data_IF_613614114789
#
_entry.id   IF_613614114789
#
_cell.length_a   1.000
_cell.length_b   1.000
_cell.length_c   1.000
_cell.angle_alpha   90.00
_cell.angle_beta   90.00
_cell.angle_gamma   90.00
#
_symmetry.space_group_name_H-M   'P 1'
#
loop_
_entity.id
_entity.type
_entity.pdbx_description
1 polymer ?
#
# COMPACT_ATOMS: atom_id res chain seq x y z
N UNK A 1 -79.56 -12.33 -35.97
CA UNK A 1 -79.64 -13.47 -35.18
C UNK A 1 -77.90 -14.23 -34.71
N UNK A 2 -77.69 -14.73 -33.72
CA UNK A 2 -76.88 -15.46 -32.92
C UNK A 2 -75.79 -14.50 -32.83
N UNK A 3 -75.06 -14.49 -31.70
CA UNK A 3 -74.80 -14.95 -30.15
C UNK A 3 -73.68 -16.08 -30.19
N UNK A 4 -72.33 -15.73 -29.29
CA UNK A 4 -71.84 -16.95 -29.36
C UNK A 4 -70.34 -16.64 -29.80
N UNK A 5 -68.86 -16.40 -29.39
CA UNK A 5 -68.25 -17.44 -28.20
C UNK A 5 -67.46 -16.11 -27.43
N UNK A 6 -66.85 -15.15 -26.89
CA UNK A 6 -66.05 -15.77 -25.65
C UNK A 6 -64.89 -16.43 -25.35
N UNK A 7 -63.85 -15.37 -24.65
CA UNK A 7 -62.47 -16.29 -24.41
C UNK A 7 -61.28 -16.08 -24.99
N UNK A 8 -60.57 -15.11 -24.97
CA UNK A 8 -59.34 -15.03 -24.96
C UNK A 8 -58.96 -13.89 -23.89
N UNK A 9 -59.13 -13.35 -22.84
CA UNK A 9 -58.73 -12.41 -21.72
C UNK A 9 -58.14 -13.36 -21.14
N UNK A 10 -57.03 -13.62 -20.90
CA UNK A 10 -56.08 -14.47 -20.06
C UNK A 10 -54.75 -15.53 -20.55
N UNK A 11 -53.93 -13.46 -20.89
CA UNK A 11 -52.50 -14.25 -20.84
C UNK A 11 -52.23 -12.96 -20.21
N UNK A 12 -51.95 -12.38 -19.08
CA UNK A 12 -51.04 -12.65 -18.23
C UNK A 12 -49.57 -12.15 -18.40
N UNK A 13 -49.00 -11.12 -18.56
CA UNK A 13 -48.49 -10.25 -18.17
C UNK A 13 -47.89 -10.58 -16.64
N UNK A 14 -46.53 -11.81 -17.25
CA UNK A 14 -45.43 -12.12 -16.31
C UNK A 14 -44.09 -12.41 -17.18
N UNK A 15 -43.97 -11.00 -18.44
CA UNK A 15 -42.61 -11.12 -18.56
C UNK A 15 -42.35 -9.56 -17.51
N UNK A 16 -42.56 -9.76 -16.69
CA UNK A 16 -41.60 -8.78 -15.53
C UNK A 16 -40.34 -9.26 -14.92
N UNK A 17 -39.37 -10.27 -15.88
CA UNK A 17 -38.44 -10.96 -15.40
C UNK A 17 -37.89 -9.61 -14.69
N UNK A 18 -37.66 -9.71 -13.30
CA UNK A 18 -36.17 -8.56 -12.87
C UNK A 18 -35.20 -9.58 -13.48
N UNK A 19 -34.61 -8.88 -14.67
CA UNK A 19 -33.89 -8.58 -15.37
C UNK A 19 -32.47 -8.32 -13.82
N UNK A 20 -31.69 -8.91 -13.63
CA UNK A 20 -30.63 -8.32 -12.87
C UNK A 20 -30.07 -7.31 -13.19
N UNK A 21 -30.58 -6.00 -12.35
CA UNK A 21 -29.71 -4.83 -12.83
C UNK A 21 -28.41 -5.20 -12.82
N UNK A 22 -27.52 -5.35 -13.56
CA UNK A 22 -25.74 -4.66 -13.72
C UNK A 22 -26.39 -3.58 -13.73
N UNK A 23 -25.49 -3.29 -12.41
CA UNK A 23 -25.02 -1.81 -11.55
C UNK A 23 -24.63 -1.15 -12.76
N UNK A 24 -25.40 -0.28 -13.75
CA UNK A 24 -24.44 0.41 -14.47
C UNK A 24 -23.12 0.82 -13.76
N UNK A 25 -21.93 0.43 -14.61
CA UNK A 25 -20.56 1.43 -14.57
C UNK A 25 -21.32 3.31 -14.74
N UNK A 26 -21.28 3.98 -13.58
CA UNK A 26 -20.84 5.77 -13.75
C UNK A 26 -20.06 5.75 -14.37
N UNK A 27 -20.91 6.26 -15.75
CA UNK A 27 -19.55 7.23 -16.44
C UNK A 27 -19.86 8.90 -16.13
N UNK A 28 -19.03 9.51 -15.84
CA UNK A 28 -18.82 10.84 -15.30
C UNK A 28 -17.55 11.74 -15.75
N UNK A 29 -17.96 12.88 -15.55
CA UNK A 29 -16.57 14.20 -15.78
C UNK A 29 -15.41 14.36 -15.19
N UNK A 30 -14.37 13.79 -15.12
CA UNK A 30 -12.78 14.40 -14.64
C UNK A 30 -13.26 15.65 -14.62
N UNK A 31 -13.11 17.09 -13.34
CA UNK A 31 -12.43 18.09 -13.56
C UNK A 31 -11.06 18.30 -13.59
N UNK A 32 -10.47 19.06 -14.56
CA UNK A 32 -9.17 19.84 -14.90
C UNK A 32 -8.75 18.55 -15.11
N UNK A 33 -8.97 17.03 -15.82
CA UNK A 33 -8.03 16.39 -16.57
C UNK A 33 -6.86 17.35 -16.89
N UNK A 34 -5.28 16.75 -16.65
CA UNK A 34 -4.60 17.00 -18.07
C UNK A 34 -5.15 17.26 -19.47
N UNK A 35 -4.35 18.11 -20.10
CA UNK A 35 -4.61 18.01 -21.63
C UNK A 35 -4.22 16.86 -22.75
N UNK A 36 -3.33 15.86 -21.81
CA UNK A 36 -3.29 14.62 -22.91
C UNK A 36 -4.25 13.44 -22.49
N UNK A 37 -5.20 13.49 -21.81
CA UNK A 37 -6.05 12.63 -21.36
C UNK A 37 -7.33 13.08 -22.57
N UNK A 38 -7.20 11.80 -23.72
CA UNK A 38 -8.68 12.04 -24.87
C UNK A 38 -9.62 12.00 -24.67
N UNK A 39 -9.95 11.87 -23.72
CA UNK A 39 -11.46 11.42 -22.53
C UNK A 39 -11.37 12.33 -21.58
N UNK A 40 -12.21 13.44 -21.12
CA UNK A 40 -12.17 13.66 -19.72
C UNK A 40 -13.48 12.87 -19.15
N UNK A 41 -13.72 11.43 -19.69
CA UNK A 41 -14.96 10.62 -18.90
C UNK A 41 -13.90 9.68 -18.50
N UNK A 42 -14.30 9.67 -16.75
CA UNK A 42 -13.75 8.47 -16.39
C UNK A 42 -15.26 7.84 -15.95
N UNK A 43 -14.80 6.37 -15.86
CA UNK A 43 -15.62 5.77 -15.08
C UNK A 43 -15.52 5.05 -13.70
N UNK A 44 -16.61 4.79 -12.54
CA UNK A 44 -16.63 4.50 -11.68
C UNK A 44 -16.69 3.27 -11.50
N UNK A 45 -16.21 2.07 -11.33
CA UNK A 45 -16.29 0.98 -10.99
C UNK A 45 -17.70 0.51 -10.20
N UNK A 46 -18.63 -0.45 -10.64
CA UNK A 46 -19.95 -0.34 -9.44
C UNK A 46 -19.19 -1.94 -8.83
N UNK A 47 -17.98 -2.03 -8.66
CA UNK A 47 -17.64 -3.24 -8.03
C UNK A 47 -16.46 -2.48 -7.31
N UNK A 48 -16.54 -2.98 -5.22
CA UNK A 48 -15.44 -2.65 -4.67
C UNK A 48 -14.68 -4.22 -4.11
N UNK A 49 -13.40 -4.27 -4.17
CA UNK A 49 -13.07 -5.66 -3.73
C UNK A 49 -13.34 -6.15 -2.70
N UNK A 50 -13.06 -4.37 -1.70
CA UNK A 50 -13.25 -4.96 -0.12
C UNK A 50 -13.40 -3.63 0.23
N UNK A 51 -13.67 -3.49 1.51
CA UNK A 51 -14.05 -2.33 2.32
C UNK A 51 -12.94 -1.63 2.41
N UNK A 52 -11.32 -2.36 2.36
CA UNK A 52 -9.89 -1.89 2.78
C UNK A 52 -9.48 -0.84 1.31
N UNK A 53 -10.08 -1.52 -0.02
CA UNK A 53 -9.65 -0.74 -1.19
C UNK A 53 -11.07 0.00 -1.93
N UNK A 54 -10.51 1.51 -2.53
CA UNK A 54 -10.82 2.28 -3.16
C UNK A 54 -11.14 1.75 -4.66
N UNK A 55 -12.85 2.18 -5.20
CA UNK A 55 -12.50 2.03 -6.54
C UNK A 55 -11.77 2.76 -6.85
N UNK A 56 -11.35 2.32 -7.96
CA UNK A 56 -10.11 3.14 -9.41
C UNK A 56 -10.99 3.77 -9.92
N UNK A 57 -10.88 4.64 -10.43
CA UNK A 57 -11.17 5.31 -11.59
C UNK A 57 -10.43 4.82 -12.93
N UNK A 58 -11.42 4.69 -14.16
CA UNK A 58 -10.99 4.35 -15.41
C UNK A 58 -11.32 5.21 -16.59
N UNK A 59 -10.78 4.91 -17.71
CA UNK A 59 -9.36 3.93 -17.79
C UNK A 59 -8.44 4.74 -16.80
N UNK A 60 -7.47 2.78 -16.31
CA UNK A 60 -6.63 3.65 -15.66
C UNK A 60 -5.24 4.15 -15.94
N UNK A 61 -4.95 4.96 -14.94
CA UNK A 61 -3.49 5.80 -15.28
C UNK A 61 -2.67 5.39 -14.81
N UNK A 62 -1.78 4.92 -15.38
CA UNK A 62 -0.59 4.57 -14.49
C UNK A 62 0.14 6.04 -13.91
N UNK A 63 1.09 6.02 -13.17
CA UNK A 63 1.70 6.81 -12.39
C UNK A 63 2.88 7.11 -13.12
N UNK A 64 3.07 8.54 -13.71
CA UNK A 64 4.38 9.21 -14.07
C UNK A 64 5.78 8.16 -13.85
N UNK A 65 5.66 8.16 -12.16
CA UNK A 65 6.34 7.53 -11.42
C UNK A 65 6.55 5.72 -11.44
N UNK A 66 6.02 5.36 -12.69
CA UNK A 66 5.19 3.65 -12.31
C UNK A 66 6.80 2.83 -12.43
N UNK A 67 6.93 2.10 -11.60
CA UNK A 67 8.12 0.91 -11.34
C UNK A 67 9.11 1.44 -10.70
N UNK A 68 9.40 3.57 -10.25
CA UNK A 68 10.41 3.69 -9.33
C UNK A 68 10.59 2.46 -8.34
N UNK A 69 9.11 2.74 -7.45
CA UNK A 69 9.13 1.83 -6.05
C UNK A 69 10.20 1.04 -5.64
N UNK A 70 9.86 -0.33 -7.49
CA UNK A 70 10.52 -1.28 -7.15
C UNK A 70 12.55 -1.19 -6.61
N UNK A 71 12.83 -0.15 -8.01
CA UNK A 71 14.24 0.12 -7.62
C UNK A 71 14.59 0.96 -6.36
N UNK A 72 13.72 2.07 -6.12
CA UNK A 72 13.99 2.41 -4.51
C UNK A 72 13.88 1.82 -3.50
N UNK A 73 13.04 0.71 -2.75
CA UNK A 73 12.60 0.20 -2.22
C UNK A 73 13.45 -1.12 -1.72
N UNK A 74 14.04 -1.01 -0.43
CA UNK A 74 14.31 -2.59 -0.28
C UNK A 74 14.05 -3.74 -0.60
N UNK A 75 12.51 -3.87 -0.19
CA UNK A 75 12.20 -5.19 -0.33
C UNK A 75 10.41 -5.22 -1.24
N UNK A 76 10.37 -6.50 -1.75
CA UNK A 76 9.14 -6.50 -2.28
C UNK A 76 7.89 -6.78 -0.96
N UNK A 77 8.32 -7.21 0.13
CA UNK A 77 6.97 -6.93 0.89
C UNK A 77 7.29 -5.25 1.37
N UNK A 78 8.13 -4.91 1.34
CA UNK A 78 7.73 -3.33 1.68
C UNK A 78 7.47 -2.08 0.79
N UNK A 79 7.07 -2.46 -0.52
CA UNK A 79 6.67 -2.14 -2.13
C UNK A 79 4.77 -2.59 -1.38
N UNK A 80 4.99 -3.66 -1.15
CA UNK A 80 3.57 -3.74 -0.86
C UNK A 80 2.41 -3.69 0.41
N UNK A 81 3.69 -3.33 1.35
CA UNK A 81 2.98 -2.95 2.34
C UNK A 81 2.57 -1.31 2.16
N UNK A 82 3.74 -0.50 1.28
CA UNK A 82 4.00 0.52 1.19
C UNK A 82 2.59 1.46 0.89
N UNK A 83 2.59 0.44 -0.42
CA UNK A 83 0.90 0.97 -1.44
C UNK A 83 -0.41 0.67 -0.59
N UNK A 84 -0.39 -0.80 0.09
CA UNK A 84 -1.74 -0.79 0.48
C UNK A 84 -1.97 0.21 2.15
N UNK A 85 -0.74 -0.23 2.30
CA UNK A 85 -0.77 0.77 3.69
C UNK A 85 -0.70 2.34 4.04
N UNK A 86 -0.84 2.86 2.69
CA UNK A 86 -1.03 4.31 2.57
C UNK A 86 -2.73 4.81 1.84
N UNK A 87 -3.05 3.26 1.44
CA UNK A 87 -4.71 3.28 1.41
C UNK A 87 -5.42 3.17 2.95
N UNK A 88 -4.51 1.80 3.58
CA UNK A 88 -5.17 2.56 5.02
C UNK A 88 -5.49 3.42 5.66
N UNK A 89 -3.82 4.11 5.85
CA UNK A 89 -4.20 5.42 6.11
C UNK A 89 -4.66 6.25 5.35
N UNK A 90 -5.17 6.90 4.34
CA UNK A 90 -5.90 8.08 3.36
C UNK A 90 -7.32 7.39 3.99
N UNK A 91 -8.16 6.15 4.36
CA UNK A 91 -9.31 6.20 4.92
C UNK A 91 -9.87 6.68 6.09
N UNK A 92 -8.75 7.38 7.09
CA UNK A 92 -8.37 7.90 8.15
C UNK A 92 -9.60 9.40 7.83
N UNK A 93 -9.71 10.11 6.34
CA UNK A 93 -9.79 11.14 5.85
C UNK A 93 -10.80 10.98 4.94
N UNK A 94 -10.52 10.17 3.86
CA UNK A 94 -11.28 9.63 2.72
C UNK A 94 -11.79 8.75 2.60
N UNK A 95 -13.16 8.66 3.23
CA UNK A 95 -14.10 7.32 3.35
C UNK A 95 -13.96 6.38 1.63
N UNK A 96 -13.96 4.86 1.85
CA UNK A 96 -13.96 4.69 0.51
C UNK A 96 -15.23 4.66 -0.68
N UNK A 97 -16.66 4.77 0.66
CA UNK A 97 -17.71 4.75 -0.13
C UNK A 97 -17.80 6.37 -1.00
N UNK A 98 -17.05 6.97 -0.99
CA UNK A 98 -17.05 8.31 -1.18
C UNK A 98 -16.17 8.55 -2.05
N UNK A 99 -15.27 8.32 -2.03
CA UNK A 99 -13.84 8.55 -2.27
C UNK A 99 -13.44 7.58 -3.45
N UNK A 100 -12.24 7.62 -4.70
CA UNK A 100 -12.25 7.05 -5.59
C UNK A 100 -11.08 7.09 -6.05
N UNK A 101 -10.17 6.13 -5.79
CA UNK A 101 -8.77 5.95 -6.06
C UNK A 101 -8.34 6.37 -7.36
N UNK A 102 -7.36 7.06 -7.49
CA UNK A 102 -6.22 7.25 -8.54
C UNK A 102 -4.73 7.03 -8.02
N UNK A 103 -4.08 6.39 -9.14
CA UNK A 103 -2.46 6.82 -8.92
C UNK A 103 -1.88 7.81 -8.92
N UNK A 104 -0.73 7.93 -8.57
CA UNK A 104 -0.21 9.54 -8.26
C UNK A 104 0.03 10.20 -9.79
N UNK A 105 -0.38 11.20 -10.13
CA UNK A 105 -0.08 12.16 -11.69
C UNK A 105 0.63 13.14 -11.65
N UNK A 106 0.61 13.96 -9.92
CA UNK A 106 1.38 15.34 -10.14
C UNK A 106 3.04 14.94 -9.93
N UNK A 107 3.44 14.02 -9.31
CA UNK A 107 4.64 14.13 -8.70
C UNK A 107 5.26 12.93 -10.02
N UNK A 108 5.92 14.12 -11.05
CA UNK A 108 6.22 13.27 -12.38
C UNK A 108 8.26 12.53 -11.28
N UNK A 109 8.58 11.44 -12.36
CA UNK A 109 9.80 10.67 -12.30
C UNK A 109 10.83 12.05 -12.10
N UNK A 110 11.02 13.16 -12.67
CA UNK A 110 12.35 13.46 -12.87
C UNK A 110 11.90 14.52 -11.20
N UNK A 111 10.91 14.90 -10.84
CA UNK A 111 10.41 15.55 -9.87
C UNK A 111 11.01 14.76 -8.49
N UNK A 112 10.33 13.53 -8.30
CA UNK A 112 10.65 12.54 -7.57
C UNK A 112 12.29 12.49 -7.47
N UNK A 113 12.44 12.02 -8.27
CA UNK A 113 14.18 11.56 -8.83
C UNK A 113 14.86 13.09 -7.87
N UNK A 114 14.82 14.36 -8.52
CA UNK A 114 15.15 15.38 -7.73
C UNK A 114 15.21 15.64 -6.30
N UNK A 115 13.78 15.38 -6.02
CA UNK A 115 13.49 15.55 -4.53
C UNK A 115 14.24 13.89 -3.76
N UNK A 116 14.54 13.46 -3.88
CA UNK A 116 15.18 11.64 -3.36
C UNK A 116 16.87 12.13 -3.55
N UNK A 117 17.54 12.80 -4.43
CA UNK A 117 18.78 13.46 -4.40
C UNK A 117 18.95 14.04 -3.49
N UNK A 118 20.60 13.93 -2.54
CA UNK A 118 21.16 15.00 -1.63
C UNK A 118 21.35 16.13 -2.03
N UNK A 119 20.67 17.05 -1.31
CA UNK A 119 21.18 18.27 -1.04
C UNK A 119 22.59 18.83 -1.40
N UNK A 120 22.73 19.73 -2.56
CA UNK A 120 24.45 20.06 -2.76
C UNK A 120 24.74 21.51 -2.39
N UNK A 121 26.16 21.67 -1.40
CA UNK A 121 26.48 22.73 -1.15
C UNK A 121 26.99 23.43 -2.63
N UNK A 122 27.37 24.92 -2.24
CA UNK A 122 27.66 25.97 -3.16
C UNK A 122 29.27 25.19 -4.10
N UNK A 123 29.99 24.75 -3.62
CA UNK A 123 31.02 23.86 -4.17
C UNK A 123 30.46 22.60 -5.19
N UNK A 124 29.47 21.87 -4.63
CA UNK A 124 28.94 21.11 -5.45
C UNK A 124 28.18 21.22 -6.42
N UNK A 125 27.07 22.51 -6.85
CA UNK A 125 26.30 23.19 -7.56
C UNK A 125 27.39 23.51 -8.73
N UNK A 126 28.26 24.23 -8.05
CA UNK A 126 29.50 24.72 -9.45
C UNK A 126 30.02 23.90 -10.08
N UNK A 127 30.27 22.70 -9.48
CA UNK A 127 31.09 21.26 -9.79
C UNK A 127 29.78 20.77 -11.14
N UNK A 128 28.36 20.68 -10.56
CA UNK A 128 27.43 19.89 -11.29
C UNK A 128 26.95 21.21 -12.38
N UNK A 129 27.60 22.05 -12.66
CA UNK A 129 26.86 23.30 -13.22
C UNK A 129 25.50 23.82 -13.18
N UNK A 130 24.73 23.96 -11.97
CA UNK A 130 23.89 23.28 -11.28
C UNK A 130 23.51 24.95 -10.65
N UNK A 131 22.26 25.41 -10.84
CA UNK A 131 21.56 26.74 -10.37
C UNK A 131 21.40 26.21 -8.90
N UNK A 132 21.34 27.36 -7.67
CA UNK A 132 20.52 27.23 -6.62
C UNK A 132 19.03 26.72 -6.29
N UNK A 133 18.02 27.00 -7.58
CA UNK A 133 16.69 27.15 -7.38
C UNK A 133 16.84 25.81 -7.96
N UNK A 134 17.36 24.66 -8.67
CA UNK A 134 17.67 23.48 -8.63
C UNK A 134 17.93 22.55 -7.92
N UNK A 135 19.14 23.24 -7.03
CA UNK A 135 18.85 21.86 -5.88
C UNK A 135 18.03 21.49 -5.07
N UNK A 136 17.09 20.97 -5.40
CA UNK A 136 15.58 20.05 -4.77
C UNK A 136 16.07 19.20 -3.91
N UNK A 137 17.77 18.39 -3.85
CA UNK A 137 17.55 17.10 -2.96
C UNK A 137 16.75 17.24 -1.24
N UNK A 138 16.00 16.10 -0.98
CA UNK A 138 15.92 16.37 0.69
C UNK A 138 16.45 15.20 1.45
N UNK A 139 17.41 14.59 0.66
CA UNK A 139 18.56 14.20 1.73
C UNK A 139 19.76 14.65 1.97
N UNK A 140 20.44 14.59 2.92
CA UNK A 140 21.42 15.63 3.57
C UNK A 140 22.50 15.52 2.64
N UNK A 141 23.42 17.02 2.72
CA UNK A 141 24.79 16.87 2.45
C UNK A 141 25.62 16.24 2.41
N UNK A 142 26.28 15.50 1.76
CA UNK A 142 27.58 15.04 1.92
C UNK A 142 28.37 15.46 1.63
N UNK A 143 29.37 16.00 2.08
CA UNK A 143 30.74 17.11 2.03
C UNK A 143 32.00 16.66 1.27
N UNK A 144 32.20 14.94 1.46
CA UNK A 144 33.13 14.21 1.37
C UNK A 144 34.08 14.61 1.90
N UNK A 145 34.02 15.07 3.36
CA UNK A 145 34.89 15.10 4.32
C UNK A 145 35.02 13.73 5.21
N UNK A 146 36.59 13.37 5.77
CA UNK A 146 36.51 12.08 6.56
C UNK A 146 36.09 10.79 5.49
N UNK A 147 36.27 9.97 6.45
CA UNK A 147 36.08 8.23 5.89
C UNK A 147 34.63 8.15 5.71
N UNK A 148 34.48 7.64 4.07
CA UNK A 148 33.05 6.81 3.84
C UNK A 148 32.17 6.52 5.46
N UNK A 149 32.41 5.93 6.21
CA UNK A 149 31.80 5.28 7.28
C UNK A 149 31.12 6.59 8.35
N UNK A 150 32.08 7.72 8.44
CA UNK A 150 31.81 8.40 9.36
C UNK A 150 30.74 9.60 8.40
N UNK A 151 30.73 9.65 6.90
CA UNK A 151 29.90 10.09 6.13
C UNK A 151 28.97 9.35 6.06
N UNK A 152 28.78 8.35 6.04
CA UNK A 152 27.66 7.22 6.13
C UNK A 152 26.61 7.70 7.38
N UNK A 153 27.89 7.96 8.96
CA UNK A 153 26.59 7.83 9.69
C UNK A 153 26.31 9.60 9.89
N UNK A 154 26.75 10.53 9.65
CA UNK A 154 26.63 12.07 9.56
C UNK A 154 25.72 12.54 8.75
N UNK A 155 25.75 11.53 7.34
CA UNK A 155 24.44 12.01 6.26
C UNK A 155 24.26 10.86 5.28
N UNK A 156 23.36 10.15 6.46
CA UNK A 156 22.81 9.26 5.67
C UNK A 156 21.70 9.13 4.75
N UNK A 157 21.22 8.40 3.95
CA UNK A 157 20.06 8.25 2.71
C UNK A 157 18.51 8.20 3.57
N UNK A 158 18.19 9.29 4.25
CA UNK A 158 17.17 9.24 4.61
C UNK A 158 16.13 8.80 3.89
N UNK A 159 15.31 9.59 3.25
CA UNK A 159 14.39 9.49 1.61
C UNK A 159 14.69 8.41 1.00
N UNK A 160 14.70 7.24 0.87
CA UNK A 160 14.38 6.59 -0.62
C UNK A 160 13.46 6.40 -1.46
N UNK A 161 11.79 6.66 -0.96
CA UNK A 161 10.93 6.37 -2.26
C UNK A 161 9.83 7.92 -1.58
N UNK A 162 9.50 8.16 -2.79
CA UNK A 162 8.09 8.98 -2.25
C UNK A 162 6.95 8.37 -3.09
N UNK A 163 5.68 8.17 -2.47
CA UNK A 163 4.67 7.65 -3.54
C UNK A 163 3.96 8.48 -2.85
N UNK A 164 2.51 8.67 -3.98
CA UNK A 164 1.55 10.06 -4.18
C UNK A 164 0.44 9.00 -4.36
N UNK A 165 -0.73 8.89 -3.98
CA UNK A 165 -1.78 8.71 -3.72
C UNK A 165 -2.90 9.78 -4.03
N UNK A 166 -4.53 9.81 -5.34
CA UNK A 166 -4.67 10.95 -5.23
C UNK A 166 -6.16 10.09 -5.25
N UNK A 167 -7.07 11.12 -4.30
CA UNK A 167 -8.72 10.75 -4.08
C UNK A 167 -9.36 11.77 -4.79
N UNK A 168 -10.73 10.90 -5.65
CA UNK A 168 -11.39 11.79 -6.55
C UNK A 168 -12.62 11.81 -5.40
N UNK A 169 -13.64 12.70 -5.64
CA UNK A 169 -14.89 12.69 -4.68
C UNK A 169 -16.13 13.30 -5.81
N UNK A 170 -16.64 12.64 -6.07
CA UNK A 170 -18.15 13.49 -6.57
C UNK A 170 -18.42 15.42 -6.43
N UNK A 171 -18.54 15.27 -7.80
CA UNK A 171 -18.42 17.35 -7.33
C UNK A 171 -20.22 17.68 -6.66
N UNK A 172 -20.07 18.53 -5.76
CA UNK A 172 -21.51 19.01 -5.22
C UNK A 172 -21.90 19.49 -5.77
N UNK A 173 -20.98 20.12 -6.66
CA UNK A 173 -22.08 21.14 -7.98
C UNK A 173 -22.37 20.32 -8.94
N UNK A 174 -22.37 19.39 -9.30
CA UNK A 174 -22.51 18.43 -10.77
C UNK A 174 -22.24 16.71 -10.43
N UNK A 175 -23.22 15.81 -9.90
CA UNK A 175 -23.10 14.62 -9.76
C UNK A 175 -22.46 14.30 -10.68
N UNK A 176 -22.49 14.40 -12.04
CA UNK A 176 -21.81 13.86 -13.17
C UNK A 176 -20.43 13.95 -13.43
N UNK A 177 -20.00 14.64 -12.19
CA UNK A 177 -18.20 15.34 -12.28
C UNK A 177 -18.20 14.42 -11.00
N UNK A 178 -15.96 14.42 -11.09
CA UNK A 178 -15.41 13.90 -9.73
C UNK A 178 -14.65 14.71 -10.01
N UNK A 179 -14.09 15.64 -8.70
CA UNK A 179 -12.79 16.45 -8.74
C UNK A 179 -12.04 15.67 -7.52
N UNK A 180 -10.49 16.38 -7.52
CA UNK A 180 -9.79 16.00 -6.85
C UNK A 180 -9.88 16.20 -4.77
N UNK A 181 -10.42 15.75 -4.15
CA UNK A 181 -11.21 15.54 -3.07
C UNK A 181 -9.73 15.70 -1.83
N UNK A 182 -8.52 14.90 -2.29
CA UNK A 182 -7.37 14.73 -1.22
C UNK A 182 -6.05 14.17 -1.90
N UNK A 183 -4.82 14.46 -1.17
CA UNK A 183 -3.50 13.51 -1.29
C UNK A 183 -3.50 13.32 -0.41
N UNK A 184 -2.58 11.73 -0.56
CA UNK A 184 -2.02 10.89 0.25
C UNK A 184 -0.32 10.70 -0.21
N UNK A 185 0.72 11.48 0.10
CA UNK A 185 2.03 11.14 0.00
C UNK A 185 2.40 10.08 1.48
N UNK A 186 3.25 9.07 0.63
CA UNK A 186 4.23 8.30 1.42
C UNK A 186 5.56 8.41 1.37
N UNK A 187 6.04 8.70 2.15
CA UNK A 187 7.48 8.76 2.43
C UNK A 187 8.42 7.70 2.80
N UNK A 188 9.35 6.51 1.90
CA UNK A 188 9.54 5.60 2.54
C UNK A 188 11.16 5.79 2.80
N UNK A 189 11.37 5.69 3.76
CA UNK A 189 12.69 6.24 5.03
C UNK A 189 13.56 4.66 5.17
N UNK A 190 15.00 4.73 4.89
CA UNK A 190 15.52 3.89 5.13
C UNK A 190 15.87 3.74 6.72
N UNK A 191 15.80 2.54 7.41
CA UNK A 191 16.05 2.05 8.72
C UNK A 191 18.06 2.16 8.70
N UNK A 192 18.25 1.53 7.25
CA UNK A 192 19.34 0.93 7.34
C UNK A 192 19.80 1.94 5.68
N UNK A 193 21.17 2.79 5.94
CA UNK A 193 21.71 3.35 5.00
C UNK A 193 23.00 2.08 4.45
N UNK A 194 22.96 1.59 3.21
CA UNK A 194 23.56 0.81 2.31
C UNK A 194 24.85 1.54 2.17
N UNK A 195 25.73 1.64 1.86
CA UNK A 195 27.06 2.17 0.84
C UNK A 195 28.23 1.46 0.70
N UNK A 196 29.01 2.05 -0.26
CA UNK A 196 30.22 1.24 -0.78
C UNK A 196 31.10 2.07 -0.60
N UNK A 197 32.49 1.87 -0.90
CA UNK A 197 33.92 2.50 -0.68
C UNK A 197 33.55 3.68 -1.61
N UNK A 198 34.38 4.74 -1.48
CA UNK A 198 34.25 5.69 -2.64
C UNK A 198 35.28 5.36 -3.95
N UNK A 199 36.60 4.51 -3.42
CA UNK A 199 37.34 4.10 -4.79
C UNK A 199 36.97 2.61 -4.89
N UNK A 200 36.02 1.68 -4.31
CA UNK A 200 35.67 0.54 -4.42
C UNK A 200 34.30 0.62 -4.95
N UNK A 201 33.77 1.18 -5.76
CA UNK A 201 32.34 0.96 -6.21
C UNK A 201 31.38 -0.45 -6.59
N UNK A 202 32.44 -1.28 -6.67
CA UNK A 202 31.77 -2.66 -6.87
C UNK A 202 32.57 -3.73 -5.56
N UNK A 203 32.62 -3.15 -4.61
CA UNK A 203 33.44 -3.75 -3.49
C UNK A 203 32.18 -3.97 -2.72
N UNK A 204 32.39 -4.38 -1.27
CA UNK A 204 31.54 -4.99 -0.37
C UNK A 204 30.69 -3.72 0.23
N UNK A 205 28.91 -3.78 0.21
CA UNK A 205 28.23 -3.44 0.61
C UNK A 205 28.42 -3.12 1.95
N UNK A 206 28.15 -1.88 2.25
CA UNK A 206 28.51 -1.58 4.19
C UNK A 206 27.25 -0.75 4.97
N UNK A 207 26.33 -1.13 5.74
CA UNK A 207 25.32 -1.14 6.52
C UNK A 207 25.72 0.01 7.76
N UNK A 208 25.18 0.84 7.66
CA UNK A 208 24.69 2.03 8.62
C UNK A 208 23.50 2.28 9.05
N UNK A 209 22.84 1.55 10.31
CA UNK A 209 21.73 1.59 11.04
C UNK A 209 21.44 3.08 11.32
N UNK A 210 20.10 3.45 11.02
CA UNK A 210 19.86 4.92 11.65
C UNK A 210 18.63 4.53 12.93
N UNK A 211 19.01 5.26 13.88
CA UNK A 211 18.30 5.78 14.66
C UNK A 211 16.78 5.73 14.82
N UNK A 212 15.77 4.99 15.16
CA UNK A 212 14.78 5.29 15.27
C UNK A 212 13.90 6.49 15.25
N UNK A 213 14.93 7.46 16.19
CA UNK A 213 14.12 8.96 16.48
C UNK A 213 14.15 9.85 15.52
N UNK A 214 15.33 9.80 15.10
CA UNK A 214 16.22 10.36 14.12
C UNK A 214 15.72 10.10 13.17
N UNK A 215 15.35 9.18 12.07
CA UNK A 215 15.08 8.82 11.10
C UNK A 215 12.98 9.54 11.13
N UNK A 216 12.51 9.30 12.53
CA UNK A 216 11.35 10.21 12.60
C UNK A 216 11.42 11.52 12.36
N UNK A 217 12.40 12.24 12.97
CA UNK A 217 12.50 13.52 12.86
C UNK A 217 13.26 14.05 11.68
N UNK A 218 14.24 13.70 11.08
CA UNK A 218 14.04 13.64 9.72
C UNK A 218 13.38 13.74 8.48
N UNK A 219 11.98 12.45 8.81
CA UNK A 219 11.00 12.33 8.05
C UNK A 219 10.24 13.04 8.05
N UNK A 220 9.56 13.65 9.24
CA UNK A 220 8.56 15.13 9.50
C UNK A 220 9.14 16.13 8.64
N UNK A 221 10.64 16.58 9.29
CA UNK A 221 10.82 17.86 8.40
C UNK A 221 10.81 17.42 6.82
N UNK A 222 11.14 16.32 6.14
CA UNK A 222 10.65 16.20 4.90
C UNK A 222 9.20 16.53 4.35
N UNK A 223 8.61 15.36 5.00
CA UNK A 223 7.30 15.80 4.82
C UNK A 223 6.46 17.12 5.06
N UNK A 224 7.16 17.93 5.98
CA UNK A 224 6.85 19.55 5.74
C UNK A 224 7.16 20.32 4.41
N UNK A 225 8.41 19.63 4.25
CA UNK A 225 9.21 20.84 2.75
C UNK A 225 7.84 20.03 1.51
N UNK A 226 8.06 18.28 1.71
CA UNK A 226 7.03 18.24 0.52
C UNK A 226 5.69 18.70 0.20
N UNK A 227 5.17 19.14 1.19
CA UNK A 227 3.81 19.68 1.47
C UNK A 227 4.19 21.04 0.84
N UNK A 228 4.76 21.98 1.10
CA UNK A 228 5.52 23.67 0.80
C UNK A 228 5.47 23.35 -0.80
N UNK A 229 6.33 22.44 -1.19
CA UNK A 229 6.68 22.36 -2.66
C UNK A 229 5.40 21.54 -3.63
N UNK A 230 4.49 21.01 -3.15
CA UNK A 230 3.17 20.82 -3.71
C UNK A 230 2.55 22.23 -3.98
N UNK A 231 1.87 22.76 -2.90
CA UNK A 231 1.32 23.77 -2.48
C UNK A 231 2.11 25.13 -3.94
N UNK A 232 3.58 25.06 -3.74
CA UNK A 232 4.39 26.35 -5.03
C UNK A 232 4.07 25.66 -6.28
N UNK A 233 4.22 24.76 -6.46
CA UNK A 233 3.61 23.93 -7.48
C UNK A 233 2.33 23.76 -8.24
N UNK A 234 1.08 24.20 -6.70
CA UNK A 234 -0.14 24.66 -7.49
C UNK A 234 0.12 25.63 -7.74
N UNK A 235 0.56 27.04 -6.97
CA UNK A 235 0.60 28.10 -7.53
C UNK A 235 1.49 28.52 -8.55
N UNK A 236 1.83 27.54 -9.29
CA UNK A 236 3.28 28.11 -10.56
C UNK A 236 2.55 27.56 -11.62
N UNK A 237 1.89 26.55 -11.55
CA UNK A 237 1.45 25.50 -12.39
C UNK A 237 0.10 25.39 -12.50
N UNK A 238 -0.14 26.10 -13.81
CA UNK A 238 -1.95 26.37 -13.89
C UNK A 238 -2.67 24.31 -14.05
N UNK A 239 -1.78 23.66 -15.11
CA UNK A 239 -2.21 21.68 -14.86
C UNK A 239 -2.24 21.77 -13.24
N UNK A 240 -1.63 22.24 -12.32
CA UNK A 240 -1.74 21.48 -10.98
C UNK A 240 -2.50 22.37 -10.06
N UNK A 241 -3.26 23.30 -10.37
CA UNK A 241 -4.03 24.23 -9.38
C UNK A 241 -5.20 23.52 -8.47
N UNK A 242 -5.24 22.33 -8.72
CA UNK A 242 -6.55 21.63 -8.26
C UNK A 242 -5.41 21.17 -6.75
N UNK A 243 -3.93 21.09 -6.93
CA UNK A 243 -3.75 21.10 -5.62
C UNK A 243 -3.55 22.28 -4.92
N UNK A 244 -4.34 23.50 -4.92
CA UNK A 244 -3.61 24.26 -4.36
C UNK A 244 -5.28 24.51 -2.70
N UNK A 245 -6.20 23.46 -3.05
CA UNK A 245 -7.07 23.72 -1.67
C UNK A 245 -7.51 21.92 -1.07
N UNK A 246 -6.88 21.12 -1.97
CA UNK A 246 -7.17 19.71 -1.09
C UNK A 246 -6.39 19.77 0.21
N UNK A 247 -7.08 18.78 1.18
CA UNK A 247 -6.43 18.02 2.14
C UNK A 247 -4.88 17.38 1.81
N UNK A 248 -3.57 17.36 2.11
CA UNK A 248 -2.89 16.68 1.96
C UNK A 248 -2.35 15.79 3.29
N UNK A 249 -2.53 13.95 3.16
CA UNK A 249 -1.74 13.86 4.22
C UNK A 249 -0.37 13.13 3.47
N UNK A 250 0.36 13.51 4.55
CA UNK A 250 1.97 12.95 4.75
C UNK A 250 2.17 11.88 5.75
N UNK A 251 2.66 10.55 5.14
CA UNK A 251 2.63 9.30 6.36
C UNK A 251 3.81 9.30 6.35
N UNK A 252 5.15 8.68 7.15
CA UNK A 252 6.14 8.09 7.07
C UNK A 252 5.68 6.27 7.38
N UNK A 253 6.82 5.75 6.45
CA UNK A 253 6.83 4.45 6.15
C UNK A 253 8.36 3.99 6.37
N UNK A 254 8.86 3.29 7.94
CA UNK A 254 10.46 2.84 7.90
C UNK A 254 10.15 1.57 6.86
N UNK A 255 11.26 1.70 6.07
CA UNK A 255 11.48 0.31 5.42
C UNK A 255 12.62 -0.61 6.28
N UNK A 256 12.45 -2.07 6.36
CA UNK A 256 12.98 -2.65 6.76
C UNK A 256 14.46 -3.35 5.88
N UNK A 257 15.29 -3.71 6.61
CA UNK A 257 16.97 -4.15 5.87
C UNK A 257 16.17 -4.87 4.59
N UNK A 258 17.04 -4.94 3.66
CA UNK A 258 17.40 -6.12 2.41
C UNK A 258 17.31 -7.39 2.64
N UNK A 259 17.63 -7.99 4.18
CA UNK A 259 17.31 -9.27 4.88
C UNK A 259 16.14 -9.50 5.11
N UNK A 260 15.07 -8.84 5.37
CA UNK A 260 13.91 -8.96 6.36
C UNK A 260 12.98 -9.57 5.46
N UNK A 261 12.20 -10.43 6.16
CA UNK A 261 11.19 -11.72 5.43
C UNK A 261 10.14 -10.81 5.92
N UNK A 262 10.13 -9.75 6.75
CA UNK A 262 8.71 -8.92 6.77
C UNK A 262 8.67 -7.61 6.54
N UNK A 263 7.83 -6.93 6.18
CA UNK A 263 7.63 -5.77 5.39
C UNK A 263 8.25 -4.58 6.83
N UNK A 264 8.15 -3.63 6.22
CA UNK A 264 8.44 -2.34 7.52
C UNK A 264 6.96 -1.76 7.97
N UNK A 265 6.93 -0.75 8.25
CA UNK A 265 5.72 -0.78 8.67
C UNK A 265 5.41 1.47 8.86
N UNK A 266 4.58 1.82 9.10
CA UNK A 266 4.28 3.24 8.85
C UNK A 266 4.30 3.39 10.39
N UNK A 267 5.04 4.76 10.73
CA UNK A 267 5.23 5.43 12.22
C UNK A 267 4.77 6.38 12.88
N UNK A 268 4.63 7.55 11.46
CA UNK A 268 3.57 8.37 11.90
C UNK A 268 2.87 8.76 10.94
N UNK A 269 2.44 10.04 10.79
CA UNK A 269 1.54 11.05 9.76
C UNK A 269 0.98 12.14 10.24
N UNK A 270 0.57 12.95 9.75
CA UNK A 270 -0.08 14.61 9.59
C UNK A 270 -0.70 14.54 8.40
N UNK A 271 -1.38 15.61 8.89
CA UNK A 271 -2.11 16.57 7.88
C UNK A 271 -2.11 18.03 7.36
N UNK A 272 -2.56 18.18 6.00
CA UNK A 272 -2.48 19.75 5.96
C UNK A 272 -3.58 20.03 5.34
N UNK A 273 -4.40 20.82 5.95
CA UNK A 273 -5.76 21.02 5.71
C UNK A 273 -6.00 21.93 4.14
N UNK A 274 -6.89 22.23 3.68
CA UNK A 274 -7.04 22.89 2.57
C UNK A 274 -6.56 24.13 2.28
N UNK A 275 -5.81 24.19 1.34
CA UNK A 275 -4.95 25.89 0.79
C UNK A 275 -3.59 25.64 2.18
N UNK A 276 -3.70 25.43 3.06
CA UNK A 276 -2.61 25.22 4.38
C UNK A 276 -1.06 24.16 3.32
N UNK A 277 -0.09 25.34 3.93
CA UNK A 277 1.27 24.62 3.44
C UNK A 277 2.05 24.05 4.54
N UNK A 278 1.51 24.01 5.28
CA UNK A 278 1.82 23.55 6.92
C UNK A 278 1.25 22.23 7.12
N UNK A 279 2.26 21.09 7.53
CA UNK A 279 1.64 20.32 8.52
C UNK A 279 1.27 20.43 9.95
N UNK A 280 0.09 19.72 10.53
CA UNK A 280 -0.66 19.83 11.73
C UNK A 280 -0.09 19.07 12.51
N UNK A 281 -0.45 18.57 13.64
CA UNK A 281 0.37 18.12 15.05
C UNK A 281 0.18 16.87 13.95
N UNK A 282 1.70 15.69 14.15
CA UNK A 282 1.82 14.37 13.23
C UNK A 282 1.31 13.56 14.85
N UNK A 283 0.71 12.30 14.33
CA UNK A 283 0.01 11.54 14.88
C UNK A 283 0.86 10.27 14.62
N UNK A 284 1.41 9.53 16.03
CA UNK A 284 2.19 8.35 15.87
C UNK A 284 1.36 7.18 15.66
N UNK A 285 2.30 6.23 14.61
CA UNK A 285 1.67 5.01 14.19
C UNK A 285 2.33 3.60 15.10
N UNK A 286 1.98 2.94 15.79
CA UNK A 286 2.16 1.66 16.33
C UNK A 286 1.78 0.40 15.78
N UNK A 287 2.21 0.72 14.37
CA UNK A 287 2.06 -0.98 13.63
C UNK A 287 3.52 -1.53 13.39
N UNK A 288 3.48 -2.77 13.35
CA UNK A 288 4.60 -3.88 13.85
C UNK A 288 4.69 -4.92 12.87
N UNK A 289 5.48 -5.64 12.33
CA UNK A 289 5.05 -7.06 11.52
C UNK A 289 6.05 -8.02 12.32
N UNK A 290 5.41 -9.22 12.78
CA UNK A 290 5.99 -10.25 13.53
C UNK A 290 5.91 -11.37 12.77
N UNK A 291 7.26 -12.36 12.80
CA UNK A 291 7.24 -13.50 12.02
C UNK A 291 6.68 -14.83 13.15
N UNK A 292 6.20 -15.77 12.33
CA UNK A 292 5.72 -17.02 13.35
C UNK A 292 6.01 -18.25 12.54
N UNK A 293 7.18 -18.58 13.24
CA UNK A 293 7.64 -18.90 14.61
C UNK A 293 8.68 -17.60 14.79
N UNK A 294 8.81 -16.98 15.89
CA UNK A 294 10.25 -16.69 16.02
C UNK A 294 10.41 -16.42 17.52
N UNK A 295 11.71 -15.68 17.31
CA UNK A 295 12.25 -15.39 18.76
C UNK A 295 11.10 -13.92 19.63
N UNK A 296 11.30 -13.26 18.47
CA UNK A 296 10.24 -11.90 18.77
C UNK A 296 8.32 -12.03 19.60
N UNK A 297 7.88 -13.29 18.40
CA UNK A 297 6.83 -13.93 18.36
C UNK A 297 6.76 -14.55 20.07
N UNK A 298 7.71 -14.96 20.71
CA UNK A 298 7.72 -15.69 22.07
C UNK A 298 7.89 -15.03 23.49
N UNK A 299 8.80 -13.74 22.57
CA UNK A 299 9.31 -12.47 23.53
C UNK A 299 7.97 -11.71 23.81
N UNK A 300 7.63 -11.60 23.15
CA UNK A 300 6.27 -10.43 22.93
C UNK A 300 4.82 -10.42 22.71
N UNK A 301 4.73 -11.67 22.34
CA UNK A 301 3.15 -12.18 21.62
C UNK A 301 3.01 -14.07 22.20
N UNK A 302 3.48 -14.50 22.97
CA UNK A 302 3.68 -15.76 23.07
C UNK A 302 2.12 -16.68 23.61
N UNK A 303 1.62 -15.88 23.83
CA UNK A 303 -0.09 -16.39 23.27
C UNK A 303 -0.29 -17.03 21.64
N UNK A 304 0.25 -16.14 21.17
CA UNK A 304 0.07 -15.80 19.46
C UNK A 304 0.93 -16.68 19.29
N UNK A 305 2.29 -17.00 19.67
CA UNK A 305 2.93 -18.10 19.72
C UNK A 305 3.13 -19.21 19.49
N UNK A 306 2.36 -19.47 20.83
CA UNK A 306 1.31 -20.92 21.25
C UNK A 306 1.02 -21.13 19.94
N UNK A 307 0.13 -20.27 19.72
CA UNK A 307 -1.58 -20.64 18.77
C UNK A 307 -0.57 -21.08 17.45
N UNK A 308 0.35 -20.51 17.14
CA UNK A 308 0.81 -20.86 15.98
C UNK A 308 1.67 -22.03 15.60
N UNK A 309 2.33 -22.42 16.62
CA UNK A 309 3.13 -23.38 16.95
C UNK A 309 2.23 -24.74 16.96
N UNK A 310 0.90 -24.59 17.76
CA UNK A 310 0.06 -25.84 17.85
C UNK A 310 -0.46 -26.00 16.60
N UNK A 311 -0.59 -24.72 15.90
CA UNK A 311 -1.36 -24.72 14.87
C UNK A 311 -0.42 -25.42 13.19
N UNK A 312 0.94 -25.00 13.76
CA UNK A 312 2.18 -25.62 13.08
C UNK A 312 2.53 -26.79 13.31
N UNK A 313 2.19 -27.52 14.66
CA UNK A 313 2.40 -28.58 14.74
C UNK A 313 1.06 -29.90 14.12
N UNK A 314 -0.06 -29.35 13.98
CA UNK A 314 -0.87 -29.98 13.65
C UNK A 314 -1.25 -30.25 12.13
N UNK A 315 -0.54 -29.29 11.35
CA UNK A 315 -0.65 -29.37 10.01
C UNK A 315 0.57 -30.30 9.63
N UNK A 316 2.32 -30.11 10.29
CA UNK A 316 3.15 -31.22 10.18
C UNK A 316 3.08 -32.19 10.63
N UNK A 317 1.97 -32.91 11.30
CA UNK A 317 1.73 -34.21 12.26
C UNK A 317 0.50 -35.02 10.87
N UNK A 318 -0.05 -33.99 10.71
CA UNK A 318 -0.89 -34.79 9.59
C UNK A 318 -0.26 -35.09 8.19
N UNK A 319 0.51 -34.13 7.73
CA UNK A 319 1.26 -34.14 6.62
C UNK A 319 3.06 -33.82 6.40
N UNK A 320 3.31 -35.22 6.96
CA UNK A 320 4.81 -34.98 7.46
C UNK A 320 5.61 -34.50 6.41
N UNK A 321 5.57 -34.02 5.31
CA UNK A 321 6.41 -33.93 3.82
C UNK A 321 6.06 -32.27 3.97
N UNK A 322 5.54 -31.52 4.73
CA UNK A 322 5.28 -30.08 4.81
C UNK A 322 5.50 -29.58 6.00
N UNK A 323 7.16 -28.96 6.40
CA UNK A 323 7.83 -28.73 7.26
C UNK A 323 7.77 -27.13 7.39
N UNK A 324 7.08 -26.48 6.45
CA UNK A 324 7.53 -24.90 6.43
C UNK A 324 5.81 -23.68 6.57
N UNK A 325 5.31 -24.09 7.34
CA UNK A 325 4.41 -23.28 7.68
C UNK A 325 5.07 -21.71 7.91
N UNK A 326 5.10 -20.37 7.82
CA UNK A 326 5.23 -19.12 7.98
C UNK A 326 4.37 -18.50 8.06
N UNK A 327 4.07 -17.78 9.47
CA UNK A 327 3.26 -16.68 9.53
C UNK A 327 3.42 -15.42 9.39
N UNK A 328 3.32 -14.35 8.82
CA UNK A 328 3.10 -12.53 8.87
C UNK A 328 1.81 -12.13 9.56
N UNK A 329 2.22 -11.62 11.36
CA UNK A 329 1.83 -10.96 11.91
C UNK A 329 1.72 -9.48 11.68
N UNK A 330 0.36 -8.43 11.21
CA UNK A 330 0.34 -7.06 11.41
C UNK A 330 -0.25 -6.92 12.76
N UNK A 331 0.49 -6.14 13.64
CA UNK A 331 0.20 -5.48 14.62
C UNK A 331 -0.01 -4.11 15.04
N UNK A 332 -1.22 -3.68 15.22
CA UNK A 332 -1.64 -2.69 15.60
C UNK A 332 -1.39 -2.38 17.32
N UNK A 333 -0.55 -1.98 17.87
CA UNK A 333 -0.64 -1.89 19.29
C UNK A 333 0.06 -3.29 19.90
N UNK A 334 -0.77 -3.74 20.95
CA UNK A 334 -0.77 -4.96 21.18
C UNK A 334 -1.47 -5.84 20.13
N UNK A 335 -2.48 -5.37 19.78
CA UNK A 335 -3.49 -6.07 18.94
C UNK A 335 -2.87 -6.96 17.76
N UNK A 336 -2.59 -8.22 17.23
CA UNK A 336 -3.18 -8.25 16.03
C UNK A 336 -3.81 -8.18 14.96
N UNK A 337 -3.95 -7.80 13.78
CA UNK A 337 -5.10 -7.11 12.67
C UNK A 337 -4.97 -8.10 11.36
N UNK A 338 -4.08 -8.92 11.32
CA UNK A 338 -3.89 -9.68 9.98
C UNK A 338 -2.97 -11.00 10.32
N UNK A 339 -3.22 -11.80 9.95
CA UNK A 339 -2.32 -13.05 9.96
C UNK A 339 -2.20 -13.61 8.82
N UNK A 340 -1.15 -13.51 8.12
CA UNK A 340 -1.02 -14.01 6.69
C UNK A 340 0.24 -15.18 6.96
N UNK A 341 -0.55 -16.42 6.30
CA UNK A 341 0.34 -17.81 6.65
C UNK A 341 0.55 -18.48 5.19
N UNK A 342 1.63 -19.07 4.99
CA UNK A 342 2.46 -18.94 3.87
C UNK A 342 2.54 -20.91 3.89
N UNK A 343 1.81 -21.69 3.23
CA UNK A 343 2.22 -23.10 3.30
C UNK A 343 2.64 -23.34 1.97
N UNK A 344 3.93 -24.11 1.92
CA UNK A 344 4.62 -24.60 0.62
C UNK A 344 4.63 -26.06 0.82
N UNK A 345 3.82 -26.35 -0.02
CA UNK A 345 3.67 -28.32 -0.59
C UNK A 345 4.12 -28.72 -1.30
N UNK A 346 4.29 -30.05 -1.74
CA UNK A 346 4.72 -30.71 -2.78
C UNK A 346 3.53 -31.13 -3.67
N UNK A 347 3.44 -30.79 -4.84
CA UNK A 347 1.74 -31.65 -5.42
C UNK A 347 2.23 -32.98 -6.19
N UNK A 348 1.02 -33.85 -4.81
CA UNK A 348 1.16 -34.97 -5.29
C UNK A 348 -0.31 -35.71 -5.96
N UNK A 349 -1.02 -34.49 -5.54
CA UNK A 349 -2.79 -34.91 -6.51
C UNK A 349 -3.73 -34.25 -6.17
N UNK A 350 -4.92 -34.10 -7.11
CA UNK A 350 -6.08 -32.64 -6.48
C UNK A 350 -6.63 -32.81 -5.47
N UNK A 351 -6.57 -34.23 -5.03
CA UNK A 351 -7.78 -35.02 -3.47
C UNK A 351 -7.09 -34.64 -2.84
N UNK A 352 -5.52 -34.99 -2.54
CA UNK A 352 -4.59 -34.62 -1.16
C UNK A 352 -5.23 -33.32 -1.40
N UNK A 353 -4.47 -32.29 -2.06
CA UNK A 353 -5.07 -30.78 -1.77
C UNK A 353 -6.43 -30.19 -0.98
N UNK A 354 -7.48 -30.88 -1.75
CA UNK A 354 -8.83 -30.55 -1.25
C UNK A 354 -8.73 -31.12 0.27
N UNK A 355 -8.35 -32.34 0.91
CA UNK A 355 -8.32 -32.64 1.67
C UNK A 355 -7.43 -31.71 2.85
N UNK A 356 -6.27 -31.29 2.37
CA UNK A 356 -5.56 -30.82 3.15
C UNK A 356 -5.79 -29.45 3.52
N UNK A 357 -6.35 -28.68 2.19
CA UNK A 357 -7.14 -27.57 2.54
C UNK A 357 -8.31 -27.53 3.82
N UNK A 358 -9.53 -28.94 3.40
CA UNK A 358 -10.05 -28.88 4.29
C UNK A 358 -9.64 -28.91 5.51
N UNK A 359 -8.56 -29.78 6.23
CA UNK A 359 -7.81 -29.96 7.34
C UNK A 359 -7.06 -28.30 7.93
N UNK A 360 -6.71 -28.04 7.18
CA UNK A 360 -6.11 -26.59 7.15
C UNK A 360 -6.89 -25.07 7.56
N UNK A 361 -7.65 -25.16 6.99
CA UNK A 361 -9.44 -24.76 7.46
C UNK A 361 -10.18 -24.69 8.76
N UNK A 362 -10.09 -26.15 9.00
CA UNK A 362 -10.56 -26.29 10.24
C UNK A 362 -9.69 -26.03 11.70
N UNK A 363 -8.49 -26.46 11.13
CA UNK A 363 -7.25 -26.11 12.22
C UNK A 363 -7.34 -24.08 12.48
N UNK A 364 -7.44 -23.86 11.44
CA UNK A 364 -7.26 -22.05 11.55
C UNK A 364 -8.85 -22.27 13.12
N UNK A 365 -9.76 -22.14 12.36
CA UNK A 365 -10.85 -22.09 13.62
C UNK A 365 -10.64 -22.69 14.68
N UNK A 366 -9.77 -23.37 14.90
CA UNK A 366 -9.56 -24.21 16.62
C UNK A 366 -8.75 -23.55 17.09
N UNK A 367 -7.68 -23.05 16.05
CA UNK A 367 -6.54 -22.68 16.90
C UNK A 367 -6.48 -20.90 17.17
N UNK A 368 -6.87 -20.47 16.28
CA UNK A 368 -7.00 -18.64 16.15
C UNK A 368 -8.20 -17.95 16.92
N UNK A 369 -8.02 -17.00 17.22
CA UNK A 369 -9.42 -16.15 17.83
C UNK A 369 -9.71 -15.72 16.89
N UNK A 370 -10.95 -15.04 16.77
CA UNK A 370 -12.35 -14.94 15.80
C UNK A 370 -11.82 -13.19 15.42
N UNK A 371 -11.08 -12.21 16.42
CA UNK A 371 -10.91 -10.73 15.77
C UNK A 371 -9.92 -10.17 14.64
N UNK A 372 -9.09 -11.35 13.95
CA UNK A 372 -8.80 -11.02 12.93
C UNK A 372 -8.41 -11.30 11.86
N UNK A 373 -8.04 -10.45 10.57
CA UNK A 373 -8.02 -11.45 8.95
C UNK A 373 -7.51 -12.69 9.07
N UNK A 374 -7.34 -13.66 8.40
CA UNK A 374 -6.37 -14.61 8.40
C UNK A 374 -6.65 -15.14 7.09
N UNK A 375 -5.05 -14.85 6.15
CA UNK A 375 -5.05 -15.39 4.51
C UNK A 375 -3.99 -16.34 4.63
N UNK A 376 -4.43 -17.99 4.11
CA UNK A 376 -3.75 -18.84 4.53
C UNK A 376 -3.38 -18.82 2.54
N UNK A 377 -2.13 -19.17 2.23
CA UNK A 377 -1.72 -19.38 0.88
C UNK A 377 -1.04 -20.56 0.54
N UNK A 378 -1.77 -21.62 0.39
CA UNK A 378 -1.49 -23.11 0.11
C UNK A 378 -0.61 -23.29 -1.45
N UNK A 379 0.77 -23.46 -1.55
CA UNK A 379 1.33 -22.90 -2.66
C UNK A 379 2.02 -24.20 -3.06
N UNK A 380 2.61 -24.50 -4.07
CA UNK A 380 3.35 -25.62 -4.52
C UNK A 380 4.84 -24.97 -5.71
N UNK A 381 5.31 -25.90 -6.24
CA UNK A 381 6.09 -25.19 -7.22
C UNK A 381 5.55 -24.80 -8.17
N UNK A 382 4.22 -25.36 -8.62
CA UNK A 382 3.91 -24.80 -9.90
C UNK A 382 2.71 -23.81 -9.76
N UNK A 383 2.80 -23.55 -8.18
CA UNK A 383 2.13 -22.01 -8.15
C UNK A 383 0.70 -21.92 -7.07
N UNK A 384 -0.07 -21.36 -7.11
CA UNK A 384 -1.07 -21.44 -5.99
C UNK A 384 -2.12 -22.74 -6.29
N UNK A 385 -2.09 -23.39 -5.17
CA UNK A 385 -3.02 -24.64 -5.00
C UNK A 385 -4.27 -24.50 -4.14
N UNK A 386 -4.08 -23.65 -3.01
CA UNK A 386 -5.44 -23.08 -2.45
C UNK A 386 -5.06 -21.93 -1.75
N UNK A 387 -6.50 -21.44 -1.68
CA UNK A 387 -6.42 -19.82 -0.66
C UNK A 387 -7.74 -19.84 0.44
N UNK A 388 -7.43 -20.14 1.40
CA UNK A 388 -8.34 -19.77 3.06
C UNK A 388 -8.00 -18.23 2.92
N UNK A 389 -9.13 -17.54 3.09
CA UNK A 389 -9.97 -16.13 4.20
C UNK A 389 -10.81 -16.27 5.06
N UNK A 390 -10.08 -16.02 6.60
CA UNK A 390 -10.99 -15.87 6.91
C UNK A 390 -10.91 -14.42 8.00
N UNK A 391 -12.59 -13.70 7.54
CA UNK A 391 -12.65 -12.19 7.97
C UNK A 391 -13.18 -12.09 9.85
N UNK A 392 -12.55 -11.19 10.29
CA UNK A 392 -12.98 -10.99 11.54
C UNK A 392 -14.32 -11.24 11.89
N UNK A 393 -14.77 -12.24 12.82
CA UNK A 393 -16.22 -12.46 13.21
C UNK A 393 -16.92 -13.36 12.74
N UNK A 394 -16.27 -13.92 11.41
CA UNK A 394 -17.09 -15.01 10.50
C UNK A 394 -16.49 -16.09 11.29
N UNK A 395 -17.79 -17.68 11.31
CA UNK A 395 -17.40 -18.49 12.07
C UNK A 395 -16.87 -19.48 11.27
N UNK A 396 -16.84 -18.99 9.60
CA UNK A 396 -16.30 -20.26 8.45
C UNK A 396 -15.61 -19.24 7.71
N UNK A 397 -14.79 -19.68 7.31
CA UNK A 397 -13.28 -19.36 6.28
C UNK A 397 -14.05 -19.58 4.78
N UNK A 398 -13.82 -18.34 3.96
CA UNK A 398 -13.59 -18.56 2.53
C UNK A 398 -12.89 -19.55 2.43
N UNK A 399 -12.78 -20.51 1.23
CA UNK A 399 -12.22 -21.66 0.53
C UNK A 399 -12.19 -21.68 -0.51
N UNK A 400 -11.17 -21.66 -1.64
CA UNK A 400 -11.05 -21.87 -3.02
C UNK A 400 -9.69 -22.68 -3.24
N UNK A 401 -10.35 -23.40 -4.29
CA UNK A 401 -9.25 -24.64 -4.86
C UNK A 401 -8.64 -24.09 -6.12
N UNK A 402 -7.80 -23.95 -6.49
CA UNK A 402 -7.30 -23.32 -7.88
C UNK A 402 -7.24 -24.89 -8.94
N UNK A 403 -8.00 -24.69 -10.11
CA UNK A 403 -8.19 -25.68 -11.12
C UNK A 403 -7.10 -26.24 -11.85
N UNK A 404 -5.62 -25.81 -11.51
CA UNK A 404 -4.92 -26.08 -12.75
C UNK A 404 -4.25 -26.76 -13.25
#
# INVERSE_FOLDING_TARGET
MKKWVASALGAALLLGGCMPSFKQEDEVIQENAPEKTEDQSVIIPNYQISEDYYKTLLPFEPSPSRGMVVNNINTNYDVAELESGLMRIAQREFSPDDYFFQSGNFLESDTITNWLSRELNESQLKESEMKPEENLGLNPIDNGEGSRAERAKNSPIYLAHILEHNYFIKSDEDESKVRLGGMVIGLALNSVYYYQNDNDPFGPTYEEAIPADELKAEGEKIGQEVVKRIRAMAAEDPEKADLADIPITVALFKQEPKSSVVPGNFISYASADGGDDSLGDWSSMNENYVLFPSSEANDNFRDDETSFLNFKQDVESYFPNFNSVIGRGLYQGDQMSLLNIDIPIQFYGKAEIIGFTQFVAGRIMDQFPPYFNIEVNITSVNGPEALIIKKPDETEPFVHIYEQ
#
